data_IF_211842349571
#
_entry.id   IF_211842349571
#
_cell.length_a   1.000
_cell.length_b   1.000
_cell.length_c   1.000
_cell.angle_alpha   90.00
_cell.angle_beta   90.00
_cell.angle_gamma   90.00
#
_symmetry.space_group_name_H-M   'P 1'
#
loop_
_entity.id
_entity.type
_entity.pdbx_description
1 polymer ?
#
# COMPACT_ATOMS: atom_id res chain seq x y z
N UNK A 1 14.53 -0.05 7.81
CA UNK A 1 14.61 -1.11 7.93
C UNK A 1 13.03 -1.86 7.18
N UNK A 2 12.76 -2.29 6.24
CA UNK A 2 12.06 -2.69 4.90
C UNK A 2 11.80 -3.85 5.00
N UNK A 3 11.19 -4.65 5.00
CA UNK A 3 11.58 -6.06 4.77
C UNK A 3 10.27 -6.58 3.44
N UNK A 4 11.23 -6.91 2.20
CA UNK A 4 10.27 -7.93 1.15
C UNK A 4 9.32 -9.05 1.96
N UNK A 5 8.23 -9.07 1.17
CA UNK A 5 7.26 -9.90 1.98
C UNK A 5 7.77 -11.53 2.15
N UNK A 6 8.72 -12.25 2.25
CA UNK A 6 8.38 -13.20 2.20
C UNK A 6 10.15 -13.56 2.88
N UNK A 7 11.33 -12.80 2.66
CA UNK A 7 12.56 -13.03 3.10
C UNK A 7 13.26 -11.86 4.44
N UNK A 8 13.86 -12.26 5.31
CA UNK A 8 14.53 -11.99 6.64
C UNK A 8 15.85 -10.61 5.55
N UNK A 9 15.86 -9.66 6.16
CA UNK A 9 17.41 -9.01 5.70
C UNK A 9 17.69 -9.19 4.30
N UNK A 10 16.50 -9.27 3.20
CA UNK A 10 17.06 -8.49 1.77
C UNK A 10 17.50 -7.09 1.59
N UNK A 11 19.24 -7.52 1.54
CA UNK A 11 19.44 -5.89 1.56
C UNK A 11 19.62 -5.03 0.59
N UNK A 12 18.96 -5.99 -0.88
CA UNK A 12 18.10 -5.17 -1.70
C UNK A 12 17.38 -4.79 -1.48
N UNK A 13 16.28 -4.74 -0.67
CA UNK A 13 15.10 -3.89 -0.06
C UNK A 13 15.68 -2.54 0.57
N UNK A 14 16.73 -2.99 1.57
CA UNK A 14 17.33 -1.49 2.42
C UNK A 14 17.57 -0.80 1.17
N UNK A 15 18.76 -1.18 0.53
CA UNK A 15 19.20 -0.10 -0.71
C UNK A 15 17.90 0.53 -1.64
N UNK A 16 17.19 -0.38 -1.92
CA UNK A 16 15.28 -0.26 -2.37
C UNK A 16 14.97 1.10 -1.68
N UNK A 17 14.53 1.04 -0.90
CA UNK A 17 14.37 1.92 0.12
C UNK A 17 15.39 2.94 0.10
N UNK A 18 16.17 2.94 0.29
CA UNK A 18 17.23 4.24 0.31
C UNK A 18 17.39 4.88 -0.54
N UNK A 19 16.98 4.38 -2.00
CA UNK A 19 16.97 5.13 -3.03
C UNK A 19 16.20 6.00 -3.57
N UNK A 20 15.01 5.84 -3.02
CA UNK A 20 13.58 6.66 -2.73
C UNK A 20 14.08 8.24 -1.47
N UNK A 21 14.55 8.95 -2.51
CA UNK A 21 14.95 10.24 -1.29
C UNK A 21 13.78 11.56 -1.78
N UNK A 22 12.96 11.83 -3.02
CA UNK A 22 11.98 12.52 -2.88
C UNK A 22 11.17 12.20 -3.54
N UNK A 23 9.86 12.33 -3.10
CA UNK A 23 8.70 12.07 -3.47
C UNK A 23 8.09 13.04 -4.52
N UNK A 24 7.87 12.49 -5.62
CA UNK A 24 7.39 13.57 -6.96
C UNK A 24 5.60 13.96 -6.80
N UNK A 25 5.20 13.67 -5.46
CA UNK A 25 3.79 13.57 -5.32
C UNK A 25 3.80 13.04 -3.47
N UNK A 26 3.00 14.08 -2.61
CA UNK A 26 2.85 13.53 -1.95
C UNK A 26 1.67 14.50 -1.29
N UNK A 27 0.69 13.53 -0.12
CA UNK A 27 -0.48 13.89 0.42
C UNK A 27 -0.94 13.54 1.70
N UNK A 28 -1.55 13.83 2.63
CA UNK A 28 -1.94 13.55 3.55
C UNK A 28 -3.48 13.42 3.81
N UNK A 29 -4.41 12.11 4.15
CA UNK A 29 -5.69 12.30 4.18
C UNK A 29 -5.98 11.95 5.73
N UNK A 30 -7.26 12.45 6.09
CA UNK A 30 -7.60 12.24 7.65
C UNK A 30 -8.14 10.79 7.27
N UNK A 31 -7.99 10.05 8.63
CA UNK A 31 -8.64 8.55 8.76
C UNK A 31 -10.30 9.10 8.56
N UNK A 32 -10.61 9.08 7.91
CA UNK A 32 -12.39 9.20 7.33
C UNK A 32 -12.66 8.27 6.67
N UNK A 33 -13.92 7.31 6.26
CA UNK A 33 -14.36 6.97 5.04
C UNK A 33 -14.15 7.48 3.81
N UNK A 34 -14.50 9.03 4.30
CA UNK A 34 -15.07 10.12 2.26
C UNK A 34 -13.42 10.12 2.22
N UNK A 35 -12.73 10.10 3.01
CA UNK A 35 -11.29 10.20 2.72
C UNK A 35 -10.76 9.08 1.69
N UNK A 36 -11.19 8.02 1.67
CA UNK A 36 -10.65 6.81 1.26
C UNK A 36 -10.78 7.72 -0.23
N UNK A 37 -12.29 7.45 -0.60
CA UNK A 37 -12.66 8.09 -2.13
C UNK A 37 -11.77 9.05 -2.75
N UNK A 38 -11.50 10.35 -1.82
CA UNK A 38 -10.58 11.04 -2.50
C UNK A 38 -9.08 10.87 -2.22
N UNK A 39 -8.82 9.38 -1.72
CA UNK A 39 -7.43 9.09 -2.07
C UNK A 39 -7.54 8.56 -2.82
N UNK A 40 -8.42 8.09 -3.45
CA UNK A 40 -7.85 6.97 -4.74
C UNK A 40 -8.34 7.73 -6.10
N UNK A 41 -8.82 8.70 -6.25
CA UNK A 41 -9.35 9.60 -6.89
C UNK A 41 -7.95 10.01 -6.96
N UNK A 42 -7.48 11.15 -6.12
CA UNK A 42 -6.11 11.71 -5.98
C UNK A 42 -5.07 10.62 -6.59
N UNK A 43 -4.94 9.39 -6.18
CA UNK A 43 -4.11 8.53 -6.93
C UNK A 43 -4.14 7.83 -8.15
N UNK A 44 -5.36 7.77 -8.68
CA UNK A 44 -5.26 7.70 -9.95
C UNK A 44 -5.01 8.82 -10.74
N UNK A 45 -5.10 10.53 -10.63
CA UNK A 45 -4.59 11.08 -11.11
C UNK A 45 -3.29 11.59 -11.73
N UNK A 46 -2.74 10.81 -9.96
CA UNK A 46 -0.88 11.05 -10.10
C UNK A 46 -0.50 9.95 -10.90
N UNK A 47 -1.29 8.88 -11.01
CA UNK A 47 -0.60 7.71 -11.72
C UNK A 47 -0.68 8.14 -13.46
N UNK A 48 -2.23 9.01 -13.68
CA UNK A 48 -2.25 9.00 -15.18
C UNK A 48 -1.35 9.78 -15.55
N UNK A 49 -0.82 11.15 -14.78
CA UNK A 49 0.23 12.22 -15.03
C UNK A 49 1.60 11.78 -15.02
N UNK A 50 1.89 10.58 -14.44
CA UNK A 50 3.41 10.07 -14.13
C UNK A 50 3.51 9.12 -15.42
N UNK A 51 2.84 8.04 -15.22
CA UNK A 51 3.13 6.81 -16.12
C UNK A 51 2.06 6.36 -17.05
N UNK A 52 1.93 6.15 -18.17
CA UNK A 52 1.49 5.63 -19.14
C UNK A 52 1.17 4.29 -18.70
N UNK A 53 -0.01 3.99 -17.62
CA UNK A 53 -0.37 3.26 -17.71
C UNK A 53 -1.62 3.01 -18.59
N UNK A 54 -2.21 1.47 -18.92
CA UNK A 54 -3.43 1.20 -19.78
C UNK A 54 -4.74 1.33 -18.62
N UNK A 55 -5.48 0.69 -19.37
CA UNK A 55 -6.74 0.87 -18.55
C UNK A 55 -6.43 -0.74 -17.56
N UNK A 56 -6.27 -1.70 -18.11
CA UNK A 56 -5.75 -3.04 -16.66
C UNK A 56 -4.87 -2.36 -15.79
N UNK A 57 -3.92 -2.28 -16.18
CA UNK A 57 -2.66 -1.56 -15.00
C UNK A 57 -3.16 -0.48 -14.56
N UNK A 58 -3.92 0.74 -15.00
CA UNK A 58 -4.87 1.50 -13.80
C UNK A 58 -5.41 0.74 -13.06
N UNK A 59 -6.32 -0.14 -13.45
CA UNK A 59 -7.56 -0.58 -12.32
C UNK A 59 -7.00 -1.58 -11.40
N UNK A 60 -5.90 -2.39 -11.98
CA UNK A 60 -5.52 -3.25 -11.15
C UNK A 60 -4.53 -2.10 -9.56
N UNK A 61 -3.82 -1.10 -10.47
CA UNK A 61 -3.26 -0.12 -9.71
C UNK A 61 -4.14 0.57 -8.41
N UNK A 62 -5.24 0.82 -9.08
CA UNK A 62 -6.31 1.36 -7.68
C UNK A 62 -6.51 0.66 -6.89
N UNK A 63 -6.95 -0.73 -7.41
CA UNK A 63 -7.39 -1.89 -6.32
C UNK A 63 -6.39 -2.05 -5.65
N UNK A 64 -4.86 -2.27 -5.65
CA UNK A 64 -4.03 -2.33 -4.71
C UNK A 64 -3.90 -1.25 -3.73
N UNK A 65 -4.32 -0.19 -4.64
CA UNK A 65 -4.26 0.89 -3.51
C UNK A 65 -4.90 0.77 -2.63
N UNK A 66 -6.55 1.15 -3.10
CA UNK A 66 -7.61 0.57 -2.03
C UNK A 66 -7.52 0.13 -1.33
N UNK A 67 -7.28 -1.33 -1.38
CA UNK A 67 -6.58 -2.21 -0.16
C UNK A 67 -5.98 -2.27 0.83
N UNK A 68 -4.59 -1.50 0.16
CA UNK A 68 -3.66 -1.25 1.11
C UNK A 68 -4.12 -0.23 2.55
N UNK A 69 -4.97 1.34 1.51
CA UNK A 69 -4.85 2.15 2.24
C UNK A 69 -5.98 2.00 2.96
N UNK A 70 -7.31 0.88 2.65
CA UNK A 70 -8.03 0.54 3.77
C UNK A 70 -7.58 -0.56 4.57
N UNK A 71 -6.41 -0.72 4.55
CA UNK A 71 -5.68 -1.45 5.96
C UNK A 71 -5.40 -0.20 6.84
N UNK A 72 -4.55 0.94 6.50
CA UNK A 72 -4.08 1.74 6.75
C UNK A 72 -5.20 2.16 7.85
N UNK A 73 -6.04 2.53 6.78
CA UNK A 73 -7.55 3.14 7.98
C UNK A 73 -7.86 1.99 8.75
N UNK A 74 -8.67 0.82 8.55
CA UNK A 74 -9.39 0.33 9.06
C UNK A 74 -8.20 -0.55 10.53
N UNK A 75 -7.05 -1.18 10.01
CA UNK A 75 -6.39 -1.73 10.70
C UNK A 75 -5.23 -0.76 11.79
N UNK A 76 -4.69 -0.34 10.29
CA UNK A 76 -3.80 0.93 11.42
C UNK A 76 -4.46 1.74 12.42
N UNK A 77 -4.74 2.93 11.67
CA UNK A 77 -5.29 4.15 12.42
C UNK A 77 -6.37 3.79 14.03
N UNK A 78 -7.98 2.96 12.88
CA UNK A 78 -8.61 2.85 13.88
C UNK A 78 -8.20 1.42 14.64
N UNK A 79 -7.30 0.91 14.65
CA UNK A 79 -7.40 -0.16 15.60
C UNK A 79 -8.33 -1.29 15.52
N UNK A 80 -9.25 -1.40 14.78
CA UNK A 80 -10.15 -2.63 14.29
C UNK A 80 -9.43 -3.28 13.16
N UNK A 81 -8.87 -4.59 14.01
CA UNK A 81 -8.67 -5.69 13.43
C UNK A 81 -9.48 -7.03 13.08
N UNK A 82 -9.24 -7.76 12.57
CA UNK A 82 -9.92 -8.90 11.64
C UNK A 82 -11.44 -9.50 12.42
N UNK A 83 -10.62 -9.61 13.87
CA UNK A 83 -11.67 -10.12 15.01
C UNK A 83 -12.98 -9.40 15.18
N UNK A 84 -12.51 -7.91 15.49
CA UNK A 84 -13.22 -6.83 15.98
C UNK A 84 -14.16 -6.52 14.76
N UNK A 85 -13.65 -6.45 13.46
CA UNK A 85 -14.07 -6.16 11.87
C UNK A 85 -15.65 -7.65 11.85
N UNK A 86 -15.10 -8.57 11.98
CA UNK A 86 -15.76 -9.81 12.16
C UNK A 86 -17.29 -9.50 13.03
N UNK A 87 -17.30 -9.28 13.88
CA UNK A 87 -17.91 -9.37 14.91
C UNK A 87 -18.59 -8.01 15.13
N UNK A 88 -18.16 -7.13 14.60
CA UNK A 88 -18.98 -5.80 14.22
C UNK A 88 -20.25 -6.02 12.86
N UNK A 89 -19.33 -6.34 11.68
CA UNK A 89 -19.97 -7.13 10.78
C UNK A 89 -21.18 -8.19 11.13
N UNK A 90 -21.05 -9.47 12.14
CA UNK A 90 -21.86 -10.26 12.55
C UNK A 90 -22.87 -9.73 13.13
N UNK A 91 -23.03 -8.83 13.99
CA UNK A 91 -23.84 -7.52 14.98
C UNK A 91 -24.72 -6.90 13.55
N UNK A 92 -24.20 -6.83 12.73
CA UNK A 92 -24.77 -5.44 11.82
C UNK A 92 -24.45 -3.82 12.52
N UNK A 93 -23.28 -3.48 13.33
CA UNK A 93 -22.96 -2.42 13.84
C UNK A 93 -22.13 -1.94 13.56
N UNK A 94 -21.31 -2.58 12.37
CA UNK A 94 -19.97 -2.22 11.44
C UNK A 94 -20.19 -0.29 11.17
N UNK A 95 -21.17 0.04 10.40
CA UNK A 95 -21.36 1.09 9.70
C UNK A 95 -21.35 2.33 10.92
N UNK A 96 -22.26 2.09 11.74
CA UNK A 96 -22.79 2.68 13.43
C UNK A 96 -21.65 3.04 13.73
N UNK A 97 -19.94 1.91 14.29
CA UNK A 97 -19.22 2.43 15.01
C UNK A 97 -18.43 2.93 14.42
N UNK A 98 -18.36 2.83 12.85
CA UNK A 98 -17.33 3.73 12.17
C UNK A 98 -17.04 5.24 12.59
N UNK A 99 -18.58 5.95 12.52
CA UNK A 99 -18.00 7.67 12.65
C UNK A 99 -17.75 7.60 13.81
N UNK A 100 -18.50 6.78 14.86
CA UNK A 100 -17.69 7.04 16.52
C UNK A 100 -16.24 6.80 16.65
N UNK A 101 -15.67 5.80 16.04
CA UNK A 101 -13.95 5.93 15.98
C UNK A 101 -13.47 6.31 15.53
N UNK A 102 -14.10 7.17 14.40
CA UNK A 102 -13.36 7.84 13.47
C UNK A 102 -12.86 9.46 14.19
N UNK A 103 -14.52 9.86 15.11
CA UNK A 103 -14.31 10.97 16.13
C UNK A 103 -13.22 11.08 17.07
N UNK A 104 -12.84 9.97 17.38
CA UNK A 104 -11.62 9.31 18.55
C UNK A 104 -10.54 9.87 18.12
N UNK A 105 -9.96 9.62 16.80
CA UNK A 105 -9.19 9.67 15.93
C UNK A 105 -8.88 11.08 14.95
N UNK A 106 -7.37 11.89 15.72
CA UNK A 106 -7.15 12.71 14.87
C UNK A 106 -5.97 11.87 14.18
N UNK A 107 -6.01 10.85 13.77
CA UNK A 107 -4.28 10.05 12.83
C UNK A 107 -4.78 10.42 11.45
N UNK A 108 -3.62 10.26 10.95
CA UNK A 108 -3.45 10.72 9.55
C UNK A 108 -3.12 9.27 8.71
N UNK A 109 -3.44 9.60 7.48
CA UNK A 109 -2.43 9.18 6.25
C UNK A 109 -1.86 9.17 5.41
N UNK A 110 -0.73 8.92 4.93
CA UNK A 110 0.45 9.78 4.29
C UNK A 110 0.29 8.80 3.36
N UNK A 111 0.33 9.37 1.95
CA UNK A 111 0.79 8.95 1.09
C UNK A 111 1.87 9.28 0.23
N UNK A 112 2.76 8.95 -0.23
CA UNK A 112 4.18 9.53 -1.08
C UNK A 112 4.08 8.63 -2.42
N UNK A 113 4.30 9.19 -3.45
CA UNK A 113 4.75 8.38 -4.53
C UNK A 113 5.91 8.85 -5.42
N UNK A 114 6.90 8.14 -5.59
CA UNK A 114 8.13 8.22 -5.93
C UNK A 114 8.20 7.45 -7.43
N UNK A 115 9.13 8.37 -7.92
CA UNK A 115 9.98 7.71 -9.30
C UNK A 115 11.52 7.03 -8.85
N UNK A 116 11.34 5.71 -9.32
CA UNK A 116 12.98 4.81 -9.53
C UNK A 116 12.82 4.56 -10.67
N UNK A 117 14.59 4.86 -10.54
CA UNK A 117 15.16 4.48 -11.68
C UNK A 117 16.38 3.33 -11.35
N UNK A 118 16.25 2.14 -12.12
CA UNK A 118 17.29 1.54 -12.04
C UNK A 118 17.55 0.98 -13.33
N UNK A 119 18.98 0.43 -13.51
CA UNK A 119 19.22 0.03 -14.95
C UNK A 119 18.69 0.27 -16.15
N UNK A 120 18.08 1.65 -16.23
CA UNK A 120 17.40 2.25 -17.35
C UNK A 120 16.06 1.53 -17.34
N UNK A 121 15.36 1.39 -16.32
CA UNK A 121 14.04 0.94 -16.08
C UNK A 121 13.78 1.83 -14.84
N UNK A 122 12.91 2.44 -15.18
CA UNK A 122 12.38 3.57 -14.37
C UNK A 122 10.40 2.78 -13.69
N UNK A 123 10.50 2.83 -12.51
CA UNK A 123 8.91 2.08 -11.53
C UNK A 123 8.75 3.22 -10.88
N UNK A 124 7.13 3.39 -11.07
CA UNK A 124 6.50 4.13 -9.39
C UNK A 124 6.60 3.42 -8.27
N UNK A 125 6.84 3.83 -7.49
CA UNK A 125 6.45 3.06 -5.96
C UNK A 125 5.94 4.14 -5.07
N UNK A 126 4.46 3.15 -4.93
CA UNK A 126 3.84 4.20 -3.92
C UNK A 126 4.33 3.52 -2.60
N UNK A 127 3.70 4.72 -1.32
CA UNK A 127 3.87 4.42 -0.10
C UNK A 127 2.67 4.77 0.43
N UNK A 128 2.23 3.76 1.36
CA UNK A 128 1.19 4.65 2.57
C UNK A 128 1.62 4.08 3.75
N UNK A 129 2.01 5.21 4.65
CA UNK A 129 2.03 4.93 6.14
C UNK A 129 1.01 5.34 6.56
N UNK A 130 0.77 4.66 7.94
CA UNK A 130 -0.16 4.88 9.15
C UNK A 130 0.02 5.40 10.28
N UNK A 131 -0.33 5.87 11.08
CA UNK A 131 0.21 6.49 12.48
C UNK A 131 -0.39 5.14 13.81
N UNK A 132 -1.10 4.16 13.15
CA UNK A 132 -1.40 2.90 14.01
C UNK A 132 -0.44 1.82 14.71
N UNK A 133 -0.40 0.90 15.43
CA UNK A 133 0.46 0.35 16.01
C UNK A 133 1.35 -0.53 15.14
N UNK A 134 0.67 -0.97 14.20
CA UNK A 134 1.55 -1.34 13.15
C UNK A 134 1.15 -3.07 13.09
N UNK A 135 1.47 -4.01 12.58
CA UNK A 135 1.10 -5.30 12.85
C UNK A 135 2.36 -6.12 12.47
N UNK A 136 2.45 -7.34 13.40
CA UNK A 136 3.83 -7.96 13.39
C UNK A 136 3.52 -8.81 11.91
N UNK A 137 4.64 -8.70 10.72
CA UNK A 137 4.49 -9.28 9.63
C UNK A 137 5.08 -10.49 9.70
N UNK A 138 5.99 -10.88 10.34
CA UNK A 138 6.36 -12.13 10.61
C UNK A 138 4.78 -12.91 11.19
N UNK A 139 4.56 -12.91 11.75
CA UNK A 139 3.19 -13.95 11.69
C UNK A 139 2.23 -13.90 11.17
N UNK A 140 2.10 -12.66 9.83
CA UNK A 140 1.14 -12.56 9.04
C UNK A 140 1.44 -13.31 8.19
N UNK A 141 3.20 -13.64 7.28
CA UNK A 141 3.64 -14.28 6.83
C UNK A 141 3.68 -15.70 6.79
N UNK A 142 3.56 -16.17 8.13
CA UNK A 142 3.34 -17.39 8.57
C UNK A 142 2.04 -18.01 8.24
N UNK A 143 1.14 -16.73 8.70
CA UNK A 143 -0.86 -17.41 8.36
C UNK A 143 -1.38 -17.47 6.95
N UNK A 144 -0.40 -16.96 6.03
CA UNK A 144 -0.43 -17.12 4.57
C UNK A 144 -0.12 -18.08 3.99
N UNK A 145 0.97 -18.91 4.28
CA UNK A 145 1.10 -20.23 4.15
C UNK A 145 0.52 -21.04 4.64
N UNK A 146 -0.77 -20.72 5.34
CA UNK A 146 -1.49 -21.64 5.57
C UNK A 146 -2.90 -21.83 4.42
N UNK A 147 -3.27 -23.00 4.38
CA UNK A 147 -4.57 -23.14 3.22
C UNK A 147 -5.45 -22.36 3.71
N UNK A 148 -6.09 -22.47 5.12
CA UNK A 148 -7.19 -22.38 5.71
C UNK A 148 -8.05 -21.78 6.51
N UNK A 149 -6.93 -20.00 6.18
CA UNK A 149 -7.79 -18.49 6.21
C UNK A 149 -7.97 -18.08 5.85
N UNK A 150 -9.10 -17.32 4.93
CA UNK A 150 -9.32 -16.29 3.98
C UNK A 150 -10.02 -15.15 4.63
N UNK A 151 -8.97 -14.96 5.88
CA UNK A 151 -8.84 -13.88 6.91
C UNK A 151 -7.51 -12.85 6.18
N UNK A 152 -7.37 -12.70 5.17
CA UNK A 152 -6.55 -11.47 4.73
C UNK A 152 -6.63 -10.99 3.25
N UNK A 153 -7.80 -11.35 2.84
CA UNK A 153 -7.59 -10.77 1.22
C UNK A 153 -6.83 -9.82 0.90
N UNK A 154 -7.05 -8.71 1.41
CA UNK A 154 -6.43 -7.62 1.10
C UNK A 154 -5.18 -7.40 0.71
N UNK A 155 -4.22 -7.67 2.11
CA UNK A 155 -2.59 -7.94 1.69
C UNK A 155 -2.19 -8.98 0.67
N UNK A 156 -3.23 -10.07 0.60
CA UNK A 156 -3.23 -11.21 -0.84
C UNK A 156 -3.58 -10.77 -1.99
N UNK A 157 -4.70 -9.82 -2.20
CA UNK A 157 -4.55 -9.01 -3.12
C UNK A 157 -4.14 -7.82 -3.90
N UNK A 158 -3.43 -7.46 -2.67
CA UNK A 158 -2.71 -6.61 -3.18
C UNK A 158 -0.98 -7.26 -3.51
N UNK A 159 -0.52 -8.27 -3.21
CA UNK A 159 0.67 -9.63 -3.50
C UNK A 159 0.21 -9.96 -4.77
N UNK A 160 -0.69 -10.19 -4.96
CA UNK A 160 -1.25 -10.81 -6.58
C UNK A 160 -1.32 -9.78 -7.11
N UNK A 161 -1.30 -8.10 -6.86
CA UNK A 161 -1.44 -7.18 -8.23
C UNK A 161 -0.42 -6.25 -8.24
N UNK A 162 0.72 -6.59 -7.62
CA UNK A 162 1.84 -5.58 -7.37
C UNK A 162 2.88 -6.31 -7.88
N UNK A 163 3.79 -5.78 -8.32
CA UNK A 163 5.24 -6.82 -8.72
C UNK A 163 5.76 -7.01 -7.41
N UNK A 164 6.05 -6.05 -6.43
CA UNK A 164 6.81 -6.29 -5.05
C UNK A 164 5.96 -5.25 -4.09
N UNK A 165 6.18 -5.81 -3.15
CA UNK A 165 5.61 -4.89 -1.38
C UNK A 165 6.24 -5.54 -0.83
N UNK A 166 6.91 -4.25 -0.01
CA UNK A 166 7.84 -4.09 0.91
C UNK A 166 7.54 -3.58 2.48
N UNK A 167 6.76 -3.68 3.53
CA UNK A 167 6.42 -3.49 4.68
C UNK A 167 7.83 -2.86 5.79
N UNK A 168 7.44 -1.76 6.40
CA UNK A 168 8.33 -1.75 7.48
C UNK A 168 8.41 -2.28 8.64
N UNK A 169 9.60 -2.16 9.65
CA UNK A 169 9.55 -3.41 10.69
C UNK A 169 8.33 -3.48 11.68
N UNK A 170 7.82 -1.36 11.68
CA UNK A 170 6.49 -1.50 12.58
C UNK A 170 5.29 -2.43 11.88
N UNK A 171 5.36 -2.21 10.57
CA UNK A 171 4.37 -2.69 9.41
C UNK A 171 2.74 -1.78 10.05
N UNK A 172 2.99 -0.38 10.17
CA UNK A 172 2.38 0.91 9.89
C UNK A 172 2.87 1.33 8.63
N UNK A 173 3.73 1.02 7.84
CA UNK A 173 4.31 2.05 6.22
C UNK A 173 4.48 0.57 5.49
N UNK A 174 3.92 0.93 3.99
CA UNK A 174 3.84 0.14 2.92
C UNK A 174 4.42 0.79 2.06
N UNK A 175 5.36 -0.47 0.84
CA UNK A 175 5.37 0.58 -0.49
C UNK A 175 5.46 -0.59 -0.90
N UNK A 176 4.78 -0.33 -2.00
CA UNK A 176 4.50 -1.35 -3.67
C UNK A 176 4.63 -0.55 -5.08
N UNK A 177 4.84 -1.10 -6.06
CA UNK A 177 4.92 -0.84 -7.45
C UNK A 177 4.10 -2.15 -8.43
N UNK A 178 3.54 -1.63 -9.29
CA UNK A 178 3.10 -2.55 -10.91
C UNK A 178 3.38 -2.06 -11.93
N UNK A 179 4.27 -1.11 -12.24
CA UNK A 179 4.96 -1.20 -13.45
C UNK A 179 6.21 -0.95 -13.50
N UNK A 180 7.14 -1.43 -14.27
CA UNK A 180 8.70 -1.56 -14.72
C UNK A 180 8.60 -0.53 -16.07
N UNK A 181 8.99 0.36 -16.70
CA UNK A 181 8.60 0.89 -17.80
C UNK A 181 10.58 1.28 -18.34
N UNK A 182 10.62 0.84 -19.52
CA UNK A 182 11.66 1.14 -20.28
C UNK A 182 11.61 2.41 -20.24
N UNK A 183 13.06 3.53 -19.71
CA UNK A 183 12.97 5.29 -19.80
C UNK A 183 12.89 5.47 -21.23
N UNK A 184 12.12 6.62 -21.95
CA UNK A 184 12.01 7.38 -22.77
C UNK A 184 13.14 8.00 -23.18
N UNK A 185 14.09 7.60 -23.71
CA UNK A 185 15.32 8.08 -24.65
C UNK A 185 16.92 7.13 -24.68
N UNK A 186 16.27 5.82 -24.54
CA UNK A 186 17.54 4.84 -24.80
C UNK A 186 17.29 4.05 -26.22
N UNK A 187 17.39 5.00 -26.96
CA UNK A 187 17.74 4.37 -28.32
C UNK A 187 18.81 3.39 -28.53
N UNK A 188 18.86 2.10 -28.25
CA UNK A 188 19.59 1.09 -28.24
C UNK A 188 20.29 1.28 -29.93
N UNK A 189 21.52 1.94 -29.97
CA UNK A 189 22.56 1.59 -30.78
C UNK A 189 22.76 0.23 -30.66
N UNK A 190 22.40 -0.17 -31.52
CA UNK A 190 22.81 -1.54 -32.38
C UNK A 190 24.43 -1.49 -32.68
N UNK A 191 24.82 -2.38 -31.45
CA UNK A 191 26.86 -2.42 -32.12
C UNK A 191 26.63 -4.26 -32.35
#
# INVERSE_FOLDING_TARGET
MYYRGVERGDTLAEEFVNALKTPMQERTFATTLEAVDSAVEWYEEVCRAITPYDEEEMSRASLVFLELFMNAYEHGNLGIDREKKKRYLEQGIYYEKLPIIEQNSDAKISVKVYEMQKSGVASIVTQICDEGRGFNLLQFIKQSKSKTNPNGRGIFVSRKNCNDIYYNKRGNCVLFFIKEHLEKGKLYEES
#
